data_IF_504355249103
#
_entry.id   IF_504355249103
#
_cell.length_a   1.000
_cell.length_b   1.000
_cell.length_c   1.000
_cell.angle_alpha   90.00
_cell.angle_beta   90.00
_cell.angle_gamma   90.00
#
_symmetry.space_group_name_H-M   'P 1'
#
loop_
_entity.id
_entity.type
_entity.pdbx_description
1 polymer ?
#
# COMPACT_ATOMS: atom_id res chain seq x y z
N UNK A 1 42.17 -0.31 -5.46
CA UNK A 1 41.98 -0.94 -6.87
C UNK A 1 40.87 -0.16 -7.61
N UNK A 2 40.45 -0.52 -8.73
CA UNK A 2 39.88 -0.39 -9.78
C UNK A 2 38.54 -1.21 -9.72
N UNK A 3 38.55 -2.45 -9.13
CA UNK A 3 37.89 -3.39 -8.81
C UNK A 3 36.68 -2.92 -7.36
N UNK A 4 38.19 -2.47 -6.65
CA UNK A 4 37.03 -2.27 -5.40
C UNK A 4 36.25 -0.50 -5.44
N UNK A 5 36.47 0.50 -6.31
CA UNK A 5 35.81 1.51 -6.40
C UNK A 5 34.39 1.05 -7.29
N UNK A 6 34.75 0.57 -8.45
CA UNK A 6 33.56 0.44 -9.16
C UNK A 6 32.38 -0.57 -7.77
N UNK A 7 32.86 -1.32 -7.25
CA UNK A 7 32.02 -1.79 -5.90
C UNK A 7 31.37 -0.85 -5.15
N UNK A 8 32.32 -0.06 -4.88
CA UNK A 8 31.86 0.96 -3.58
C UNK A 8 31.05 1.91 -4.50
N UNK A 9 31.30 2.21 -5.89
CA UNK A 9 30.40 3.01 -6.44
C UNK A 9 29.18 2.74 -6.37
N UNK A 10 28.87 1.19 -7.30
CA UNK A 10 27.81 0.55 -6.84
C UNK A 10 26.74 0.74 -5.53
N UNK A 11 27.68 0.09 -4.79
CA UNK A 11 26.85 0.22 -3.47
C UNK A 11 26.48 1.43 -3.15
N UNK A 12 27.18 2.89 -3.25
CA UNK A 12 26.51 4.14 -3.06
C UNK A 12 25.35 4.49 -3.74
N UNK A 13 25.62 3.84 -4.98
CA UNK A 13 24.21 4.21 -6.15
C UNK A 13 23.01 3.46 -5.48
N UNK A 14 23.32 2.33 -5.10
CA UNK A 14 22.23 1.32 -4.72
C UNK A 14 21.84 1.88 -3.53
N UNK A 15 22.84 2.36 -2.60
CA UNK A 15 21.77 3.28 -1.66
C UNK A 15 21.22 4.03 -1.56
N UNK A 16 21.68 5.35 -2.82
CA UNK A 16 20.99 6.31 -2.81
C UNK A 16 19.82 6.28 -3.46
N UNK A 17 19.69 4.80 -4.72
CA UNK A 17 18.41 4.44 -5.02
C UNK A 17 17.33 3.94 -4.01
N UNK A 18 17.86 3.65 -3.21
CA UNK A 18 17.01 2.48 -2.20
C UNK A 18 16.32 4.04 -1.06
N UNK A 19 17.10 4.72 -0.89
CA UNK A 19 16.85 5.82 -0.07
C UNK A 19 15.66 6.92 -0.51
N UNK A 20 16.16 7.12 -2.58
CA UNK A 20 14.98 8.17 -3.12
C UNK A 20 13.79 7.37 -2.99
N UNK A 21 13.50 6.20 -3.44
CA UNK A 21 12.63 4.92 -3.75
C UNK A 21 11.75 4.76 -2.22
N UNK A 22 12.64 5.31 -1.10
CA UNK A 22 11.69 5.55 0.27
C UNK A 22 11.28 6.24 0.50
N UNK A 23 11.61 7.50 -0.23
CA UNK A 23 11.19 8.98 -0.02
C UNK A 23 9.75 8.98 -0.88
N UNK A 24 9.63 8.66 -2.32
CA UNK A 24 8.87 8.55 -3.18
C UNK A 24 7.52 7.86 -2.48
N UNK A 25 7.99 6.46 -2.29
CA UNK A 25 6.94 5.88 -1.75
C UNK A 25 6.12 6.63 -0.34
N UNK A 26 7.08 7.45 0.50
CA UNK A 26 6.35 8.16 1.31
C UNK A 26 5.44 9.17 1.13
N UNK A 27 5.82 10.18 -0.34
CA UNK A 27 5.27 10.83 -0.69
C UNK A 27 3.97 10.55 -0.75
N UNK A 28 3.88 9.40 -2.26
CA UNK A 28 2.66 9.14 -2.12
C UNK A 28 1.80 8.38 -1.62
N UNK A 29 1.96 7.97 -0.95
CA UNK A 29 1.68 7.62 0.28
C UNK A 29 0.72 8.61 1.29
N UNK A 30 1.19 9.67 1.04
CA UNK A 30 0.26 10.98 1.63
C UNK A 30 -0.34 11.44 0.56
N UNK A 31 0.12 11.40 -0.56
CA UNK A 31 -0.93 11.91 -1.99
C UNK A 31 -1.65 11.43 -2.15
N UNK A 32 -2.01 9.74 -1.90
CA UNK A 32 -3.08 8.91 -1.90
C UNK A 32 -4.15 9.47 -1.05
N UNK A 33 -2.99 9.36 0.67
CA UNK A 33 -3.86 9.66 1.41
C UNK A 33 -5.36 10.84 1.33
N UNK A 34 -4.14 12.01 1.06
CA UNK A 34 -5.26 13.00 0.54
C UNK A 34 -5.97 13.24 -0.65
N UNK A 35 -5.94 12.10 -1.57
CA UNK A 35 -6.92 12.11 -2.22
C UNK A 35 -8.14 11.31 -1.85
N UNK A 36 -8.02 10.12 -1.18
CA UNK A 36 -9.34 9.46 -0.63
C UNK A 36 -9.92 10.36 0.27
N UNK A 37 -9.37 11.09 1.38
CA UNK A 37 -9.79 12.08 2.56
C UNK A 37 -10.68 12.76 1.59
N UNK A 38 -10.57 13.86 0.43
CA UNK A 38 -11.15 14.44 -0.31
C UNK A 38 -12.05 14.24 -0.74
N UNK A 39 -12.63 12.87 -1.23
CA UNK A 39 -13.52 11.93 -1.44
C UNK A 39 -14.36 11.71 -0.63
N UNK A 40 -13.90 12.23 0.68
CA UNK A 40 -14.88 11.48 1.92
C UNK A 40 -14.61 10.10 2.62
N UNK A 41 -13.08 9.71 2.09
CA UNK A 41 -13.25 8.05 2.78
C UNK A 41 -12.21 8.15 3.52
N UNK A 42 -12.87 7.63 4.95
CA UNK A 42 -11.41 7.71 6.17
C UNK A 42 -10.64 6.71 6.02
N UNK A 43 -9.55 6.90 6.20
CA UNK A 43 -8.32 5.88 5.56
C UNK A 43 -7.58 5.55 6.82
N UNK A 44 -7.13 4.22 7.20
CA UNK A 44 -6.59 3.86 8.46
C UNK A 44 -5.34 4.25 8.19
N UNK A 45 -5.08 3.60 7.20
CA UNK A 45 -3.47 3.26 6.51
C UNK A 45 -3.60 3.05 5.12
N UNK A 46 -2.52 3.98 4.36
CA UNK A 46 -1.81 3.62 3.26
C UNK A 46 -0.17 3.55 3.28
N UNK A 47 0.19 1.77 2.51
CA UNK A 47 1.49 1.79 2.66
C UNK A 47 1.66 1.51 0.67
N UNK A 48 2.52 2.40 -0.12
CA UNK A 48 3.33 1.97 -0.51
C UNK A 48 4.56 1.11 -0.81
N UNK A 49 4.75 0.58 -1.75
CA UNK A 49 5.73 -0.20 -1.58
C UNK A 49 6.05 -0.60 -3.34
N UNK A 50 7.69 0.08 -3.75
CA UNK A 50 7.68 0.04 -5.13
C UNK A 50 9.10 -0.95 -5.26
N UNK A 51 8.81 -2.30 -5.85
CA UNK A 51 9.77 -3.44 -6.05
C UNK A 51 9.89 -3.41 -7.50
N UNK A 52 11.00 -3.25 -8.01
CA UNK A 52 11.57 -2.69 -9.21
C UNK A 52 11.05 -1.90 -9.80
N UNK A 53 10.21 -2.31 -10.88
CA UNK A 53 9.41 -1.16 -12.14
C UNK A 53 8.17 -1.34 -11.32
N UNK A 54 7.62 -1.89 -10.73
CA UNK A 54 6.35 -2.15 -9.97
C UNK A 54 6.14 -1.66 -8.76
N UNK A 55 4.81 -0.86 -8.35
CA UNK A 55 4.42 -0.15 -7.18
C UNK A 55 3.19 -1.10 -6.56
N UNK A 56 3.32 -1.25 -5.35
CA UNK A 56 2.09 -1.85 -4.78
C UNK A 56 1.36 -1.30 -3.65
N UNK A 57 0.50 -0.90 -3.81
CA UNK A 57 -0.28 0.20 -3.00
C UNK A 57 -1.22 -0.45 -2.12
N UNK A 58 -1.03 -0.46 -0.40
CA UNK A 58 -2.02 -1.20 0.15
C UNK A 58 -2.69 0.11 0.87
N UNK A 59 -4.16 -0.46 0.85
CA UNK A 59 -4.95 0.68 1.72
C UNK A 59 -5.97 -0.56 2.59
N UNK A 60 -5.77 0.55 4.13
CA UNK A 60 -6.97 0.43 4.77
C UNK A 60 -7.87 1.33 5.17
N UNK A 61 -9.35 0.71 4.93
CA UNK A 61 -10.16 2.14 4.81
C UNK A 61 -10.55 1.34 6.34
N UNK A 62 -11.61 2.84 6.76
CA UNK A 62 -12.02 2.66 8.28
C UNK A 62 -13.41 2.34 8.37
N UNK A 63 -14.24 2.35 7.53
CA UNK A 63 -15.57 2.17 6.84
C UNK A 63 -15.61 1.10 5.48
N UNK A 64 -16.75 1.08 5.95
CA UNK A 64 -17.28 -0.84 4.48
C UNK A 64 -17.83 0.33 3.22
N UNK A 65 -17.22 -0.44 2.28
CA UNK A 65 -17.62 0.37 0.90
C UNK A 65 -18.04 -0.37 0.10
N UNK A 66 -19.20 -0.19 -0.83
CA UNK A 66 -19.47 -0.96 -1.45
C UNK A 66 -18.47 -1.55 -2.52
N UNK A 67 -18.65 -2.79 -3.40
CA UNK A 67 -17.89 -2.95 -3.98
C UNK A 67 -17.85 -2.21 -5.47
N UNK A 68 -18.92 -1.58 -5.97
CA UNK A 68 -18.94 -0.64 -6.75
C UNK A 68 -17.73 0.47 -6.63
N UNK A 69 -17.91 1.39 -5.21
CA UNK A 69 -17.11 2.31 -4.52
C UNK A 69 -15.33 1.72 -4.18
N UNK A 70 -15.43 0.55 -4.25
CA UNK A 70 -14.07 0.00 -3.86
C UNK A 70 -13.58 0.32 -5.90
N UNK A 71 -13.97 -0.10 -6.19
CA UNK A 71 -14.28 -0.03 -7.90
C UNK A 71 -13.67 0.82 -8.18
N UNK A 72 -14.07 2.00 -7.98
CA UNK A 72 -14.13 3.45 -9.00
C UNK A 72 -12.91 4.21 -7.93
N UNK A 73 -12.71 3.63 -6.39
CA UNK A 73 -11.93 4.06 -5.82
C UNK A 73 -10.24 3.32 -6.75
N UNK A 74 -10.37 2.28 -7.14
CA UNK A 74 -9.29 2.03 -7.71
C UNK A 74 -8.66 2.89 -9.30
N UNK A 75 -10.25 2.44 -9.80
CA UNK A 75 -10.38 3.25 -11.10
C UNK A 75 -9.06 4.82 -10.92
N UNK A 76 -9.47 5.45 -9.83
CA UNK A 76 -9.63 6.82 -9.61
C UNK A 76 -7.72 6.73 -9.68
N UNK A 77 -7.31 5.77 -8.77
CA UNK A 77 -5.78 5.52 -8.03
C UNK A 77 -4.87 5.19 -9.68
N UNK A 78 -6.00 4.13 -10.26
CA UNK A 78 -5.47 4.07 -11.56
C UNK A 78 -4.95 4.98 -12.57
N UNK A 79 -6.08 5.60 -12.71
CA UNK A 79 -5.95 6.93 -13.41
C UNK A 79 -4.77 8.18 -13.23
N UNK A 80 -4.87 8.61 -12.13
CA UNK A 80 -4.33 9.45 -10.95
C UNK A 80 -3.08 9.45 -10.82
N UNK A 81 -2.85 8.45 -10.39
CA UNK A 81 -1.09 7.74 -9.58
C UNK A 81 -0.41 6.95 -10.87
N UNK A 82 -1.38 6.31 -12.19
CA UNK A 82 -0.51 5.10 -12.82
C UNK A 82 -0.27 3.60 -12.46
N UNK A 83 -0.95 3.29 -11.06
CA UNK A 83 -0.90 2.38 -10.49
C UNK A 83 -1.49 1.20 -11.08
N UNK A 84 -0.94 -0.44 -10.99
CA UNK A 84 -1.77 -1.05 -11.73
C UNK A 84 -3.10 -1.77 -11.09
N UNK A 85 -4.17 -1.76 -11.51
CA UNK A 85 -4.81 -2.45 -11.03
C UNK A 85 -4.59 -3.52 -9.92
N UNK A 86 -4.39 -4.23 -10.52
CA UNK A 86 -4.09 -5.47 -9.63
C UNK A 86 -2.68 -5.37 -8.79
N UNK A 87 -2.54 -4.34 -8.59
CA UNK A 87 -1.30 -4.13 -7.60
C UNK A 87 -2.33 -3.24 -6.44
N UNK A 88 -3.27 -2.68 -6.20
CA UNK A 88 -4.03 -2.19 -5.28
C UNK A 88 -4.43 -2.74 -4.47
N UNK A 89 -4.52 -2.76 -3.31
CA UNK A 89 -5.10 -3.86 -2.42
C UNK A 89 -6.12 -3.05 -1.21
N UNK A 90 -7.05 -3.16 -0.93
CA UNK A 90 -8.15 -2.22 -0.32
C UNK A 90 -8.56 -3.34 1.18
N UNK A 91 -8.26 -3.19 1.89
CA UNK A 91 -8.82 -4.18 3.03
C UNK A 91 -9.24 -2.89 3.86
N UNK A 92 -10.53 -3.36 5.25
CA UNK A 92 -11.04 -2.84 5.89
C UNK A 92 -10.97 -2.98 7.18
N UNK A 93 -10.69 -1.80 8.15
CA UNK A 93 -10.64 -2.31 9.34
C UNK A 93 -11.70 -2.91 10.54
N UNK A 94 -12.09 -4.12 10.70
CA UNK A 94 -13.12 -4.22 11.56
C UNK A 94 -13.27 -4.26 12.61
N UNK A 95 -13.19 -3.12 13.07
CA UNK A 95 -13.09 -2.30 14.31
C UNK A 95 -14.34 -2.78 15.47
N UNK A 96 -14.84 -3.95 15.55
CA UNK A 96 -15.78 -4.05 16.04
C UNK A 96 -15.45 -4.57 17.16
N UNK A 97 -15.06 -4.01 17.42
CA UNK A 97 -14.93 -4.36 18.96
C UNK A 97 -15.21 -5.28 18.99
N UNK A 98 -14.79 -5.41 19.53
CA UNK A 98 -14.70 -5.97 20.34
C UNK A 98 -14.88 -7.33 19.49
N UNK A 99 -15.48 -7.21 19.47
CA UNK A 99 -15.81 -8.25 19.24
C UNK A 99 -15.04 -9.37 18.99
N UNK A 100 -14.21 -9.24 19.39
CA UNK A 100 -13.73 -9.80 19.07
C UNK A 100 -13.75 -10.46 19.27
N UNK A 101 -13.11 -10.50 18.96
CA UNK A 101 -13.14 -11.39 18.69
C UNK A 101 -12.52 -11.97 18.45
N UNK A 102 -12.44 -12.12 18.39
CA UNK A 102 -12.63 -12.83 18.29
C UNK A 102 -11.78 -12.88 17.38
N UNK A 103 -11.81 -12.83 17.68
CA UNK A 103 -10.49 -13.26 17.30
C UNK A 103 -10.05 -14.08 16.96
N UNK A 104 -10.24 -13.96 17.11
CA UNK A 104 -10.07 -14.50 16.62
C UNK A 104 -9.66 -14.81 15.98
N UNK A 105 -9.79 -15.32 16.08
CA UNK A 105 -9.67 -15.58 15.66
C UNK A 105 -8.93 -15.89 14.83
N UNK A 106 -9.08 -15.61 14.57
CA UNK A 106 -8.48 -15.77 13.78
C UNK A 106 -7.54 -16.08 13.25
N UNK A 107 -7.33 -16.40 13.71
CA UNK A 107 -6.45 -16.25 13.33
C UNK A 107 -6.60 -16.54 12.58
N UNK A 108 -6.71 -17.33 12.28
CA UNK A 108 -5.50 -17.32 11.79
C UNK A 108 -6.02 -17.07 11.13
N UNK A 109 -5.42 -17.53 10.94
CA UNK A 109 -5.05 -17.33 10.22
C UNK A 109 -4.21 -16.73 9.79
N UNK A 110 -4.57 -16.87 9.76
CA UNK A 110 -4.18 -16.64 9.26
C UNK A 110 -3.35 -16.29 8.73
N UNK A 111 -3.28 -16.46 8.34
CA UNK A 111 -2.84 -15.86 7.96
C UNK A 111 -2.43 -15.64 7.06
N UNK A 112 -2.49 -15.78 7.04
CA UNK A 112 -2.10 -15.09 5.67
C UNK A 112 -2.52 -14.86 4.85
N UNK A 113 -2.75 -15.06 5.26
CA UNK A 113 -3.08 -14.36 4.10
C UNK A 113 -3.67 -13.51 4.17
N UNK A 114 -3.71 -13.38 4.55
CA UNK A 114 -4.34 -12.47 4.95
C UNK A 114 -4.76 -11.28 4.54
N UNK A 115 -4.03 -10.76 4.07
CA UNK A 115 -3.64 -9.99 3.71
C UNK A 115 -4.93 -10.42 2.33
N UNK A 116 -5.64 -11.03 2.42
CA UNK A 116 -6.52 -11.06 1.42
C UNK A 116 -7.25 -9.64 0.71
N UNK A 117 -7.05 -9.16 -0.28
CA UNK A 117 -7.12 -8.02 -1.36
C UNK A 117 -8.84 -7.75 -1.30
N UNK A 118 -9.73 -6.85 -0.76
CA UNK A 118 -11.46 -7.09 -1.53
C UNK A 118 -11.29 -7.07 -2.75
N UNK A 119 -11.41 -7.89 -3.84
CA UNK A 119 -11.97 -7.44 -5.02
C UNK A 119 -12.87 -7.08 -5.38
#
# INVERSE_FOLDING_TARGET
SEENREKELREFQNIQKVYLEKGYELELEQKIRETLEKRGIEVYKVKVNIEGEETQANLVLKTENSQEERKELKDALVEEWGLKENRICIQIVRNESGKMGNPVAHRSTSGSSGDACIQ
#
